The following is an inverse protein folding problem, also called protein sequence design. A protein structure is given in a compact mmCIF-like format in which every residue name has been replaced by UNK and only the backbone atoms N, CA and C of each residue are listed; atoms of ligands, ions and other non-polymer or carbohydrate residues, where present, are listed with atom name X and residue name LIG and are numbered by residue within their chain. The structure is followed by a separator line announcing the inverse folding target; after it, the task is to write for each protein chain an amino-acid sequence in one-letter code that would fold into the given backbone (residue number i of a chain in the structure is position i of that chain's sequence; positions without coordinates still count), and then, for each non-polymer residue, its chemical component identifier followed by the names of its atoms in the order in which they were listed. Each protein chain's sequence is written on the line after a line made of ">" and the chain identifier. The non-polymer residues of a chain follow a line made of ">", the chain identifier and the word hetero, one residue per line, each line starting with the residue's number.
data_IF_512737417311
#
_entry.id   IF_512737417311
#
_cell.length_a   1.000
_cell.length_b   1.000
_cell.length_c   1.000
_cell.angle_alpha   90.00
_cell.angle_beta   90.00
_cell.angle_gamma   90.00
#
_symmetry.space_group_name_H-M   'P 1'
#
loop_
_entity.id
_entity.type
_entity.pdbx_description
1 polymer ?
#
# COMPACT_ATOMS: atom_id res chain seq x y z
N UNK A 1 3.33 -6.69 1.92
CA UNK A 1 2.60 -7.24 1.45
C UNK A 1 3.75 -8.74 0.84
N UNK A 2 4.45 -8.66 1.04
CA UNK A 2 5.37 -9.42 0.67
C UNK A 2 5.14 -11.20 0.86
N UNK A 3 5.16 -10.93 2.43
CA UNK A 3 5.05 -12.19 2.99
C UNK A 3 3.58 -12.89 2.82
N UNK A 4 2.76 -11.50 2.51
CA UNK A 4 1.28 -11.90 1.83
C UNK A 4 1.44 -12.98 0.49
N UNK A 5 1.95 -12.33 -0.08
CA UNK A 5 2.30 -13.61 -1.69
C UNK A 5 3.24 -14.61 -1.61
N UNK A 6 3.58 -14.76 -0.27
CA UNK A 6 4.61 -16.42 -0.28
C UNK A 6 3.79 -16.52 0.85
N UNK A 7 2.98 -16.65 0.94
CA UNK A 7 1.89 -17.40 2.12
C UNK A 7 0.49 -17.49 1.49
N UNK A 8 0.67 -17.53 -0.24
CA UNK A 8 -0.49 -17.55 -0.81
C UNK A 8 -0.95 -18.88 -1.19
N UNK A 9 -1.83 -19.66 -1.41
CA UNK A 9 -2.20 -21.09 -1.37
C UNK A 9 -2.12 -21.17 -2.93
N UNK A 10 -1.03 -21.33 -3.43
CA UNK A 10 -0.61 -21.76 -4.63
C UNK A 10 -1.71 -23.14 -5.63
N UNK A 11 -2.25 -23.49 -4.93
CA UNK A 11 -2.90 -24.84 -5.70
C UNK A 11 -4.29 -23.78 -6.17
N UNK A 12 -4.80 -23.30 -5.13
CA UNK A 12 -6.17 -22.59 -5.60
C UNK A 12 -5.59 -21.15 -6.27
N UNK A 13 -4.65 -20.43 -5.94
CA UNK A 13 -4.28 -19.10 -6.63
C UNK A 13 -3.34 -18.96 -7.57
N UNK A 14 -3.46 -18.45 -8.89
CA UNK A 14 -1.90 -18.15 -9.81
C UNK A 14 -1.43 -16.85 -9.41
N UNK A 15 -0.69 -16.47 -9.18
CA UNK A 15 -0.64 -14.78 -9.00
C UNK A 15 0.65 -14.29 -10.12
N UNK A 16 -0.45 -13.23 -10.66
CA UNK A 16 0.64 -12.51 -11.57
C UNK A 16 0.87 -11.09 -11.46
N UNK A 17 1.79 -10.47 -11.25
CA UNK A 17 2.44 -9.40 -10.71
C UNK A 17 2.64 -8.25 -12.13
N UNK A 18 1.50 -7.29 -12.19
CA UNK A 18 1.66 -6.38 -12.71
C UNK A 18 2.31 -4.27 -12.23
N UNK A 19 3.61 -5.01 -12.87
CA UNK A 19 4.46 -3.91 -12.37
C UNK A 19 4.61 -2.12 -12.87
N UNK A 20 4.44 -1.51 -12.29
CA UNK A 20 4.07 -0.24 -12.82
C UNK A 20 5.42 0.63 -12.38
N UNK A 21 6.64 0.78 -12.58
CA UNK A 21 7.57 1.75 -12.24
C UNK A 21 9.05 1.66 -12.56
N UNK A 22 9.90 2.32 -12.11
CA UNK A 22 11.38 1.80 -12.59
C UNK A 22 11.81 0.26 -12.33
N UNK A 23 12.38 -0.26 -13.43
CA UNK A 23 13.31 -1.45 -13.30
C UNK A 23 14.47 -1.03 -12.75
N UNK A 24 14.93 -0.84 -11.48
CA UNK A 24 15.88 -0.18 -10.79
C UNK A 24 17.22 -1.42 -10.34
N UNK A 25 16.81 -2.64 -11.20
CA UNK A 25 17.67 -3.60 -10.73
C UNK A 25 17.78 -4.05 -9.05
N UNK A 26 16.96 -3.73 -8.11
CA UNK A 26 17.03 -4.04 -6.80
C UNK A 26 16.47 -5.64 -6.28
N UNK A 27 17.44 -6.34 -5.29
CA UNK A 27 17.16 -7.32 -5.19
C UNK A 27 15.67 -7.42 -4.91
N UNK A 28 14.89 -7.05 -3.93
CA UNK A 28 13.51 -6.66 -3.73
C UNK A 28 12.42 -6.97 -4.97
N UNK A 29 12.80 -6.39 -6.02
CA UNK A 29 12.18 -6.40 -7.40
C UNK A 29 12.43 -8.14 -7.81
N UNK A 30 13.59 -8.42 -8.06
CA UNK A 30 13.58 -9.47 -8.25
C UNK A 30 13.21 -10.92 -7.40
N UNK A 31 12.94 -10.61 -6.10
CA UNK A 31 12.39 -11.68 -5.04
C UNK A 31 10.74 -11.51 -5.50
N UNK A 32 10.43 -10.11 -5.21
CA UNK A 32 8.88 -9.93 -6.38
C UNK A 32 9.07 -11.47 -7.25
N UNK A 33 9.41 -10.89 -8.55
CA UNK A 33 9.56 -11.87 -9.59
C UNK A 33 9.59 -13.01 -9.13
N UNK A 34 10.16 -13.44 -8.23
CA UNK A 34 10.46 -15.18 -8.16
C UNK A 34 9.21 -15.79 -7.21
N UNK A 35 8.47 -14.88 -6.56
CA UNK A 35 7.04 -15.23 -5.83
C UNK A 35 5.75 -15.48 -7.11
N UNK A 36 5.86 -14.63 -7.56
CA UNK A 36 4.64 -14.74 -8.72
C UNK A 36 4.71 -15.89 -10.05
N UNK A 37 3.55 -16.27 -10.46
CA UNK A 37 3.69 -17.32 -11.37
C UNK A 37 4.14 -16.81 -12.86
N UNK A 38 3.66 -15.22 -12.97
CA UNK A 38 3.96 -14.37 -13.78
C UNK A 38 4.00 -12.49 -13.37
N UNK A 39 5.31 -12.10 -14.53
CA UNK A 39 5.70 -11.19 -14.24
C UNK A 39 5.44 -9.76 -15.21
N UNK A 40 5.19 -8.83 -15.26
CA UNK A 40 4.46 -7.92 -16.77
C UNK A 40 5.37 -6.49 -15.93
N UNK A 41 6.35 -6.00 -16.59
CA UNK A 41 6.24 -4.55 -16.11
C UNK A 41 5.78 -3.71 -17.54
N UNK A 42 4.41 -3.31 -16.98
CA UNK A 42 3.61 -2.46 -17.14
C UNK A 42 3.94 -0.84 -17.59
N UNK A 43 5.35 -0.30 -17.30
CA UNK A 43 5.55 1.10 -17.13
C UNK A 43 5.37 1.91 -18.38
N UNK A 44 5.57 1.44 -19.38
CA UNK A 44 5.71 2.22 -20.71
C UNK A 44 4.12 1.61 -21.59
N UNK A 45 3.22 0.75 -20.97
CA UNK A 45 2.12 0.71 -21.32
C UNK A 45 0.77 1.16 -21.30
N UNK A 46 0.20 1.99 -21.76
CA UNK A 46 -0.89 2.51 -22.00
C UNK A 46 -1.82 1.94 -21.01
N UNK A 47 -3.14 2.34 -20.25
CA UNK A 47 -4.66 1.53 -19.69
C UNK A 47 -4.73 0.78 -20.31
N UNK A 48 -4.88 1.08 -21.44
CA UNK A 48 -6.01 0.33 -22.41
C UNK A 48 -5.07 -0.76 -22.77
N UNK A 49 -3.75 -1.01 -23.03
CA UNK A 49 -2.86 -2.16 -23.37
C UNK A 49 -2.97 -2.91 -22.48
N UNK A 50 -2.72 -2.05 -20.84
CA UNK A 50 -2.77 -3.18 -19.44
C UNK A 50 -4.08 -4.16 -19.75
N UNK A 51 -5.42 -3.20 -19.67
CA UNK A 51 -6.64 -3.34 -19.47
C UNK A 51 -6.56 -4.72 -20.94
N UNK A 52 -6.24 -5.27 -21.70
CA UNK A 52 -5.67 -6.00 -22.77
C UNK A 52 -5.35 -7.17 -22.61
N UNK A 53 -4.01 -6.79 -22.06
CA UNK A 53 -3.59 -7.42 -21.64
C UNK A 53 -3.87 -8.64 -20.36
N UNK A 54 -4.18 -8.06 -19.44
CA UNK A 54 -5.47 -8.56 -17.95
C UNK A 54 -6.06 -9.46 -18.57
N UNK A 55 -7.15 -9.27 -19.73
CA UNK A 55 -7.84 -9.84 -20.34
C UNK A 55 -7.59 -11.19 -21.12
N UNK A 56 -6.82 -10.73 -21.76
CA UNK A 56 -5.79 -12.24 -22.19
C UNK A 56 -5.08 -13.25 -21.29
N UNK A 57 -4.71 -12.53 -20.69
CA UNK A 57 -4.13 -13.01 -18.63
C UNK A 57 -4.98 -13.85 -18.14
N UNK A 58 -6.21 -13.56 -18.57
CA UNK A 58 -7.46 -13.91 -17.96
C UNK A 58 -7.42 -13.72 -16.34
N UNK A 59 -7.64 -12.94 -15.98
CA UNK A 59 -7.51 -12.09 -14.56
C UNK A 59 -8.71 -12.10 -14.23
N UNK A 60 -9.00 -12.92 -13.50
CA UNK A 60 -10.15 -12.72 -12.27
C UNK A 60 -10.67 -12.44 -11.34
N UNK A 61 -9.24 -11.67 -10.45
CA UNK A 61 -9.30 -10.58 -9.53
C UNK A 61 -8.08 -10.21 -9.38
N UNK A 62 -8.33 -8.16 -10.30
CA UNK A 62 -7.31 -7.55 -9.89
C UNK A 62 -7.13 -6.85 -8.16
N UNK A 63 -5.89 -6.95 -7.89
CA UNK A 63 -6.01 -6.28 -6.49
C UNK A 63 -5.24 -5.25 -6.79
N UNK A 64 -5.38 -3.61 -6.89
CA UNK A 64 -4.90 -2.42 -6.94
C UNK A 64 -4.40 -1.99 -5.75
N UNK A 65 -2.95 -2.33 -5.49
CA UNK A 65 -2.29 -1.64 -4.21
C UNK A 65 -2.21 -0.23 -4.02
N UNK A 66 -2.37 0.65 -4.95
CA UNK A 66 -2.05 2.16 -5.32
C UNK A 66 -2.97 2.74 -4.85
N UNK A 67 -4.11 2.48 -5.35
CA UNK A 67 -5.25 3.57 -5.09
C UNK A 67 -5.11 4.93 -5.96
N UNK A 68 -5.92 5.97 -4.88
CA UNK A 68 -5.55 7.07 -5.37
C UNK A 68 -4.47 8.09 -4.36
N UNK A 69 -3.07 6.93 -4.63
CA UNK A 69 -2.01 8.10 -4.77
C UNK A 69 -1.36 8.31 -5.62
N UNK A 70 0.25 8.73 -5.71
CA UNK A 70 1.19 8.98 -6.63
C UNK A 70 1.42 8.13 -7.76
N UNK A 71 1.68 8.20 -9.10
CA UNK A 71 1.39 7.35 -10.06
C UNK A 71 -0.01 6.52 -10.20
N UNK A 72 -1.14 6.55 -9.35
CA UNK A 72 -1.98 6.08 -9.40
C UNK A 72 -2.13 5.90 -11.22
N UNK A 73 -2.71 4.31 -11.27
CA UNK A 73 -3.46 4.04 -12.50
C UNK A 73 -4.91 3.52 -12.50
N UNK A 74 -5.55 4.09 -11.98
CA UNK A 74 -6.86 3.21 -11.27
C UNK A 74 -7.91 3.40 -13.13
N UNK A 75 -7.36 4.10 -13.97
CA UNK A 75 -8.62 4.29 -15.10
C UNK A 75 -8.29 2.61 -15.95
N UNK A 76 -7.26 1.75 -15.36
CA UNK A 76 -7.33 0.64 -15.94
C UNK A 76 -8.34 -0.36 -14.74
N UNK A 77 -8.99 0.18 -14.05
CA UNK A 77 -9.93 -0.60 -12.89
C UNK A 77 -11.32 0.07 -13.78
N UNK A 78 -11.38 1.00 -14.49
CA UNK A 78 -12.16 1.88 -15.20
C UNK A 78 -12.46 1.01 -16.14
N UNK A 79 -11.87 0.44 -16.91
CA UNK A 79 -11.75 -0.41 -18.47
C UNK A 79 -12.42 -1.99 -17.79
N UNK A 80 -12.52 -2.22 -16.16
CA UNK A 80 -13.02 -3.84 -15.95
C UNK A 80 -12.81 -4.62 -16.51
N UNK A 81 -10.71 -4.83 -16.46
CA UNK A 81 -10.54 -6.34 -16.90
C UNK A 81 -10.27 -7.10 -16.56
N UNK A 82 -11.10 -7.57 -15.05
CA UNK A 82 -10.93 -8.51 -14.70
C UNK A 82 -12.33 -8.65 -13.65
N UNK A 83 -13.14 -9.67 -13.66
CA UNK A 83 -14.56 -10.16 -12.98
C UNK A 83 -14.67 -8.84 -11.53
N UNK A 84 -13.22 -9.40 -11.05
CA UNK A 84 -13.78 -8.83 -9.53
C UNK A 84 -12.27 -7.78 -9.50
N UNK A 85 -13.03 -6.30 -8.91
CA UNK A 85 -11.77 -5.10 -8.62
C UNK A 85 -11.57 -4.86 -6.85
N UNK A 86 -10.38 -5.11 -6.30
CA UNK A 86 -10.34 -4.94 -4.86
C UNK A 86 -9.10 -3.63 -5.10
N UNK A 87 -9.45 -2.51 -4.26
CA UNK A 87 -8.71 -1.38 -3.64
C UNK A 87 -8.48 -1.98 -2.48
N UNK A 88 -7.05 -2.00 -2.12
CA UNK A 88 -5.97 -2.93 -0.54
C UNK A 88 -4.91 -2.14 -0.42
N UNK A 89 -4.36 -1.37 0.35
CA UNK A 89 -3.65 -0.80 1.09
C UNK A 89 -3.20 0.47 1.52
N UNK A 90 -2.59 1.22 -0.51
CA UNK A 90 -2.03 1.90 -0.69
C UNK A 90 -3.09 3.67 -0.40
N UNK A 91 -4.53 3.05 -0.74
CA UNK A 91 -5.54 4.51 -0.49
C UNK A 91 -6.85 3.44 0.60
N UNK A 92 -7.15 3.81 1.43
CA UNK A 92 -7.95 3.45 2.37
C UNK A 92 -9.30 3.89 2.35
N UNK A 93 -9.38 5.39 1.37
CA UNK A 93 -10.45 5.73 1.27
C UNK A 93 -11.53 5.21 -0.22
N UNK A 94 -12.79 5.63 -0.29
CA UNK A 94 -13.56 5.48 -1.32
C UNK A 94 -12.40 5.82 -2.61
N UNK A 95 -12.88 5.00 -3.83
CA UNK A 95 -12.37 4.70 -5.46
C UNK A 95 -13.63 5.95 -5.70
N UNK A 96 -14.60 5.43 -5.60
CA UNK A 96 -15.68 6.36 -5.79
C UNK A 96 -16.27 5.65 -7.16
N UNK A 97 -16.98 5.94 -7.87
CA UNK A 97 -17.47 5.15 -9.15
C UNK A 97 -18.14 6.14 -10.04
N UNK A 98 -18.37 5.57 -11.00
CA UNK A 98 -19.14 6.36 -12.24
C UNK A 98 -20.73 5.74 -12.61
N UNK A 99 -21.47 6.97 -12.50
CA UNK A 99 -23.16 6.33 -12.28
C UNK A 99 -23.29 5.75 -10.75
N UNK A 100 -24.21 4.42 -11.49
CA UNK A 100 -24.33 3.44 -10.11
C UNK A 100 -23.51 2.63 -9.42
N UNK A 101 -22.52 2.34 -10.64
CA UNK A 101 -21.02 1.45 -10.16
C UNK A 101 -19.76 1.80 -9.62
N UNK A 102 -19.52 0.88 -8.59
CA UNK A 102 -18.54 1.43 -8.01
C UNK A 102 -17.26 0.91 -8.94
N UNK A 103 -16.00 2.14 -8.57
CA UNK A 103 -14.74 1.66 -9.33
C UNK A 103 -14.02 0.67 -9.27
N UNK A 104 -14.28 -0.10 -7.91
CA UNK A 104 -13.88 -1.78 -7.53
C UNK A 104 -14.82 -2.17 -6.42
N UNK A 105 -14.95 -3.42 -6.62
CA UNK A 105 -16.28 -3.50 -6.22
C UNK A 105 -16.11 -4.19 -4.60
N UNK A 106 -14.56 -4.42 -4.02
CA UNK A 106 -14.43 -4.57 -2.76
C UNK A 106 -13.42 -3.18 -2.59
N UNK A 107 -13.19 -3.08 -0.91
CA UNK A 107 -11.77 -2.26 -0.53
C UNK A 107 -11.72 -3.11 0.73
N UNK A 108 -10.45 -3.82 1.04
CA UNK A 108 -9.69 -4.53 2.13
C UNK A 108 -9.56 -3.40 2.64
N UNK A 109 -10.01 -3.46 4.41
CA UNK A 109 -10.15 -2.43 5.79
C UNK A 109 -10.02 -3.39 6.87
N UNK A 110 -9.73 -2.85 8.04
CA UNK A 110 -9.80 -2.97 9.33
C UNK A 110 -10.98 -2.04 9.77
N UNK A 111 -11.49 -2.49 11.03
CA UNK A 111 -12.89 -1.40 12.08
C UNK A 111 -11.44 -0.33 12.59
N UNK A 112 -10.51 -0.13 12.36
CA UNK A 112 -10.03 0.87 12.82
C UNK A 112 -10.35 1.86 11.35
N UNK A 113 -9.74 1.85 10.42
CA UNK A 113 -9.79 2.47 9.09
C UNK A 113 -10.53 2.81 8.74
N UNK A 114 -11.85 1.92 8.81
CA UNK A 114 -13.09 2.24 8.44
C UNK A 114 -14.14 1.68 9.40
N UNK A 115 -14.23 2.43 10.37
CA UNK A 115 -15.58 2.56 11.04
C UNK A 115 -16.35 1.42 10.72
N UNK A 116 -17.83 0.72 11.30
CA UNK A 116 -18.81 -0.24 10.61
C UNK A 116 -20.09 0.96 10.44
N UNK A 117 -19.48 1.94 11.22
CA UNK A 117 -20.64 3.22 11.04
C UNK A 117 -20.77 3.79 9.98
N UNK A 118 -19.26 4.12 9.31
CA UNK A 118 -18.72 4.97 8.17
C UNK A 118 -18.85 4.03 6.83
N UNK A 119 -19.25 2.46 6.84
CA UNK A 119 -19.50 1.68 5.46
C UNK A 119 -20.26 2.22 4.65
N UNK A 120 -21.28 3.09 5.21
CA UNK A 120 -22.13 3.48 3.95
C UNK A 120 -21.42 4.93 3.21
N UNK A 121 -20.66 4.89 3.48
CA UNK A 121 -19.94 6.26 3.13
C UNK A 121 -18.69 5.36 2.01
N UNK A 122 -18.57 4.44 1.39
CA UNK A 122 -17.50 3.81 0.36
C UNK A 122 -18.74 3.76 -0.70
N UNK A 123 -18.07 3.33 -1.78
CA UNK A 123 -19.02 3.33 -2.70
C UNK A 123 -18.79 1.53 -3.27
N UNK A 124 -17.45 1.02 -2.37
CA UNK A 124 -17.27 0.07 -2.38
C UNK A 124 -17.90 -1.33 -1.32
N UNK A 125 -18.05 -2.85 -1.37
CA UNK A 125 -18.26 -3.37 -0.90
C UNK A 125 -16.86 -3.38 0.46
N UNK A 126 -17.14 -2.87 1.72
CA UNK A 126 -15.71 -2.80 2.81
C UNK A 126 -15.52 -4.39 3.17
N UNK A 127 -14.90 -5.45 2.73
CA UNK A 127 -14.64 -6.57 3.46
C UNK A 127 -13.26 -6.24 5.13
N UNK A 128 -13.86 -6.74 5.87
CA UNK A 128 -13.32 -6.06 7.15
C UNK A 128 -11.97 -7.72 7.72
N UNK A 129 -10.74 -7.26 7.20
CA UNK A 129 -9.76 -8.14 7.88
C UNK A 129 -9.52 -7.93 8.90
N UNK A 130 -9.19 -9.28 9.78
CA UNK A 130 -8.97 -9.42 11.29
C UNK A 130 -7.48 -9.24 11.78
N UNK A 131 -7.62 -8.04 12.89
CA UNK A 131 -6.30 -7.12 13.17
C UNK A 131 -5.95 -6.09 12.18
N UNK A 132 -4.95 -5.89 11.71
CA UNK A 132 -4.58 -4.76 11.06
C UNK A 132 -4.77 -5.00 9.34
N UNK A 133 -5.45 -4.17 8.41
CA UNK A 133 -5.46 -4.19 7.01
C UNK A 133 -3.78 -3.90 6.42
N UNK A 134 -3.47 -3.47 6.92
CA UNK A 134 -1.79 -3.58 6.63
C UNK A 134 -0.79 -4.71 6.86
N UNK A 135 -0.58 -5.57 6.27
CA UNK A 135 0.17 -6.65 6.69
C UNK A 135 1.75 -6.10 6.61
N UNK A 136 2.34 -6.43 7.85
CA UNK A 136 3.42 -6.82 8.53
C UNK A 136 4.50 -7.61 8.80
N UNK A 137 5.45 -7.85 9.18
CA UNK A 137 6.77 -8.55 8.62
C UNK A 137 6.67 -9.07 10.34
N UNK A 138 7.44 -9.98 11.06
CA UNK A 138 7.59 -10.25 12.28
C UNK A 138 8.82 -10.32 12.08
N UNK A 139 9.57 -11.04 10.99
CA UNK A 139 10.97 -10.71 11.18
C UNK A 139 11.69 -9.45 10.37
N UNK A 140 11.98 -8.34 11.73
CA UNK A 140 12.41 -7.28 10.83
C UNK A 140 14.38 -7.49 11.25
N UNK A 141 14.70 -6.96 10.11
CA UNK A 141 15.74 -7.29 10.03
C UNK A 141 17.34 -6.58 11.31
N UNK A 142 17.87 -7.35 11.79
CA UNK A 142 18.86 -7.04 13.10
C UNK A 142 19.03 -5.91 12.84
N UNK A 143 18.89 -4.68 13.50
CA UNK A 143 19.86 -3.36 13.31
C UNK A 143 21.31 -3.50 13.53
N UNK A 144 22.22 -3.19 13.03
CA UNK A 144 23.62 -3.06 14.00
C UNK A 144 23.25 -2.32 15.14
N UNK A 145 24.08 -2.43 16.11
CA UNK A 145 24.05 -2.11 17.48
C UNK A 145 24.81 -0.53 16.81
N UNK A 146 23.91 0.17 17.38
CA UNK A 146 24.34 2.04 16.90
C UNK A 146 24.73 2.54 18.66
N UNK A 147 25.80 3.17 18.47
CA UNK A 147 26.16 4.01 19.73
C UNK A 147 25.30 5.87 19.47
N UNK A 148 24.65 5.90 20.26
CA UNK A 148 24.08 6.93 20.61
C UNK A 148 25.17 8.39 20.32
N UNK A 149 26.61 8.12 20.91
CA UNK A 149 27.51 9.12 20.80
C UNK A 149 28.30 9.13 18.84
N UNK A 150 27.78 8.20 18.78
CA UNK A 150 28.17 8.38 17.10
C UNK A 150 27.47 9.48 16.10
N UNK A 151 25.90 9.99 16.84
CA UNK A 151 25.07 10.63 15.84
C UNK A 151 24.87 12.24 17.07
N UNK A 152 26.05 12.53 17.77
CA UNK A 152 26.06 13.36 18.57
C UNK A 152 25.20 13.85 19.64
N UNK A 153 24.28 12.03 20.04
CA UNK A 153 23.72 12.50 21.47
C UNK A 153 24.45 12.04 22.65
N UNK A 154 24.69 12.59 23.63
CA UNK A 154 24.70 12.21 25.11
C UNK A 154 23.77 10.79 25.52
N UNK A 155 24.85 10.09 26.25
CA UNK A 155 23.33 8.42 26.84
C UNK A 155 22.01 8.78 27.77
N UNK A 156 22.22 10.00 28.45
CA UNK A 156 20.86 10.54 29.44
C UNK A 156 20.26 11.45 28.71
N UNK A 157 20.45 11.84 27.17
CA UNK A 157 19.36 12.52 26.42
C UNK A 157 18.52 11.92 26.17
N UNK A 158 16.82 12.46 26.68
CA UNK A 158 15.98 12.53 25.94
C UNK A 158 15.95 12.78 24.93
N UNK A 159 15.38 12.21 23.80
CA UNK A 159 15.62 12.14 22.28
C UNK A 159 13.93 12.10 21.72
N UNK A 160 13.23 12.93 21.32
CA UNK A 160 12.08 13.10 20.39
C UNK A 160 12.55 12.84 18.81
N UNK A 161 11.69 11.77 18.00
CA UNK A 161 12.16 11.72 16.92
C UNK A 161 11.09 11.62 16.12
N UNK A 162 10.86 12.09 14.74
CA UNK A 162 10.01 12.47 14.00
C UNK A 162 10.41 12.04 12.42
N UNK A 163 9.79 10.82 11.88
CA UNK A 163 10.56 10.39 10.53
C UNK A 163 9.10 10.60 9.36
N UNK A 164 8.14 11.76 9.81
CA UNK A 164 7.36 11.95 8.69
C UNK A 164 7.75 12.33 7.83
N UNK A 165 6.92 12.70 6.69
CA UNK A 165 6.80 13.61 5.51
C UNK A 165 7.04 15.01 6.10
N UNK A 166 7.85 15.77 5.97
CA UNK A 166 8.36 17.10 6.57
C UNK A 166 7.11 18.08 5.52
N UNK A 167 6.30 17.61 4.73
CA UNK A 167 4.69 18.50 4.47
C UNK A 167 3.99 18.14 5.09
N UNK A 168 4.39 17.25 6.36
CA UNK A 168 2.83 16.89 7.17
C UNK A 168 3.22 17.57 8.86
N UNK A 169 3.95 18.24 8.61
CA UNK A 169 4.53 19.02 9.87
C UNK A 169 3.85 20.43 9.26
N UNK A 170 2.48 20.55 10.21
CA UNK A 170 1.77 21.69 10.47
C UNK A 170 2.53 23.27 11.18
N UNK A 171 2.07 24.07 11.10
CA UNK A 171 2.88 25.19 12.31
C UNK A 171 1.95 24.93 13.22
N UNK A 172 0.81 24.08 13.62
CA UNK A 172 0.41 24.20 15.11
C UNK A 172 1.07 23.03 15.67
N UNK A 173 1.55 22.18 15.26
CA UNK A 173 2.56 20.17 15.31
C UNK A 173 3.80 20.83 15.64
N UNK A 174 4.47 21.66 15.07
CA UNK A 174 5.76 22.60 15.33
C UNK A 174 5.08 23.19 16.53
N UNK A 175 4.67 24.15 16.80
CA UNK A 175 5.06 24.82 17.88
C UNK A 175 4.41 24.09 19.27
N UNK A 176 3.65 22.75 19.00
CA UNK A 176 3.81 21.88 20.35
C UNK A 176 5.36 21.02 20.44
N UNK A 177 5.30 20.95 19.36
CA UNK A 177 7.09 20.17 19.99
C UNK A 177 7.82 21.68 20.37
N UNK A 178 8.23 22.33 20.08
CA UNK A 178 9.04 23.63 20.45
C UNK A 178 8.16 23.64 22.15
N UNK A 179 6.64 23.57 22.40
CA UNK A 179 6.68 23.29 23.46
C UNK A 179 7.04 22.82 24.53
N UNK A 180 7.30 21.53 23.66
CA UNK A 180 7.31 20.14 24.49
C UNK A 180 8.56 19.97 24.61
N UNK A 181 10.21 20.48 23.89
CA UNK A 181 11.55 21.05 24.14
C UNK A 181 11.63 21.49 25.19
N UNK A 182 10.66 22.89 25.26
CA UNK A 182 10.74 23.74 26.53
C UNK A 182 10.72 22.73 27.91
N UNK A 183 10.20 21.92 27.94
CA UNK A 183 9.38 21.32 29.00
C UNK A 183 10.17 20.15 29.61
N UNK A 184 11.41 19.73 28.26
CA UNK A 184 12.01 18.62 28.65
C UNK A 184 13.15 19.47 28.11
N UNK A 185 13.82 19.65 29.24
CA UNK A 185 15.50 19.80 28.67
C UNK A 185 16.62 18.80 28.36
#
# INVERSE_FOLDING_TARGET
>A
IKEVLINHDRDKFNLKLFYSGPDDGSEELDEFKGICDAYFNITEMNDGKVSGLMIEENIDIMVDLTGFTQNSRSFIAALRPAKYHINWLGYPGTMGGFDTKPLYDFILADEYVIPKSKKNEYAEEVIYLEGCYQPNIDSRPSLKPTNRLDYGFKENDFIFASFGQSLKITKEMFSLWMRLLQKVP
#
